data_IF_469169010537
#
_entry.id   IF_469169010537
#
_cell.length_a   1.000
_cell.length_b   1.000
_cell.length_c   1.000
_cell.angle_alpha   90.00
_cell.angle_beta   90.00
_cell.angle_gamma   90.00
#
_symmetry.space_group_name_H-M   'P 1'
#
loop_
_entity.id
_entity.type
_entity.pdbx_description
1 polymer ?
#
# COMPACT_ATOMS: atom_id res chain seq x y z
N UNK A 1 38.43 32.90 54.02
CA UNK A 1 37.86 33.82 55.67
C UNK A 1 36.39 34.54 54.86
N UNK A 2 35.09 34.02 55.32
CA UNK A 2 33.78 34.38 54.91
C UNK A 2 33.27 34.18 53.35
N UNK A 3 32.94 33.06 52.70
CA UNK A 3 31.44 32.72 53.18
C UNK A 3 30.01 33.39 53.11
N UNK A 4 29.14 32.78 52.46
CA UNK A 4 27.65 32.81 52.45
C UNK A 4 26.80 33.80 51.27
N UNK A 5 26.26 33.54 50.59
CA UNK A 5 25.20 32.50 50.09
C UNK A 5 24.73 32.79 48.98
N UNK A 6 24.44 31.38 47.88
CA UNK A 6 23.61 31.24 46.72
C UNK A 6 22.25 30.33 47.38
N UNK A 7 21.07 31.64 47.39
CA UNK A 7 20.13 30.87 47.51
C UNK A 7 19.58 29.64 46.05
N UNK A 8 19.49 28.40 46.90
CA UNK A 8 18.89 27.32 46.12
C UNK A 8 17.06 27.52 45.99
N UNK A 9 16.69 28.43 44.69
CA UNK A 9 15.31 27.57 44.31
C UNK A 9 14.97 26.92 44.77
N UNK A 10 14.02 25.95 45.69
CA UNK A 10 13.42 24.34 45.43
C UNK A 10 12.44 24.98 44.85
N UNK A 11 11.94 24.47 43.67
CA UNK A 11 10.34 24.53 43.00
C UNK A 11 9.96 23.12 43.37
N UNK A 12 8.95 23.82 44.63
CA UNK A 12 8.13 22.24 45.29
C UNK A 12 7.31 22.13 43.98
N UNK A 13 7.45 21.02 42.99
CA UNK A 13 6.26 20.54 42.46
C UNK A 13 5.05 20.16 43.24
N UNK A 14 4.22 20.49 43.65
CA UNK A 14 3.08 19.98 44.12
C UNK A 14 2.58 19.16 43.07
N UNK A 15 2.68 17.73 42.89
CA UNK A 15 1.96 16.90 42.27
C UNK A 15 0.56 17.07 43.20
N UNK A 16 -0.41 17.71 42.02
CA UNK A 16 -1.89 17.36 42.27
C UNK A 16 -2.06 16.00 42.13
N UNK A 17 -2.42 15.62 42.50
CA UNK A 17 -3.41 13.62 41.70
C UNK A 17 -4.37 14.75 41.55
N UNK A 18 -4.80 14.56 40.23
CA UNK A 18 -5.49 15.12 39.64
C UNK A 18 -6.66 13.49 39.70
N UNK A 19 -7.36 12.98 40.55
CA UNK A 19 -8.47 11.90 40.23
C UNK A 19 -9.02 12.09 39.21
N UNK A 20 -8.97 11.52 38.23
CA UNK A 20 -9.80 11.31 36.88
C UNK A 20 -11.13 11.13 37.40
N UNK A 21 -12.38 11.89 37.93
CA UNK A 21 -13.45 11.57 37.80
C UNK A 21 -13.99 10.65 36.45
N UNK A 22 -14.58 9.43 36.66
CA UNK A 22 -15.00 9.42 35.29
C UNK A 22 -16.29 9.56 34.96
N UNK A 23 -16.41 10.57 33.93
CA UNK A 23 -17.30 11.36 33.68
C UNK A 23 -18.43 10.49 33.30
N UNK A 24 -19.64 10.62 33.69
CA UNK A 24 -20.66 9.57 33.79
C UNK A 24 -21.40 9.74 32.69
N UNK A 25 -21.69 9.43 31.33
CA UNK A 25 -22.45 10.15 30.83
C UNK A 25 -24.13 9.93 30.91
N UNK A 26 -24.57 11.24 30.69
CA UNK A 26 -25.87 11.43 31.60
C UNK A 26 -27.05 11.33 30.29
N UNK A 27 -26.43 10.99 29.37
CA UNK A 27 -27.53 10.84 27.95
C UNK A 27 -27.46 9.70 27.44
N UNK A 28 -26.88 8.36 27.89
CA UNK A 28 -26.67 6.69 27.68
C UNK A 28 -28.11 6.48 27.78
N UNK A 29 -28.90 5.44 27.04
CA UNK A 29 -30.01 5.10 27.19
C UNK A 29 -29.82 3.69 25.61
N UNK A 30 -30.20 2.71 25.92
CA UNK A 30 -30.36 1.29 25.18
C UNK A 30 -31.64 1.81 24.43
N UNK A 31 -31.86 1.20 23.35
CA UNK A 31 -32.86 1.62 21.78
C UNK A 31 -34.00 0.59 22.79
N UNK A 32 -35.31 0.82 22.49
CA UNK A 32 -36.11 -0.45 22.94
C UNK A 32 -36.12 -1.67 22.08
N UNK A 33 -35.63 -1.60 20.81
CA UNK A 33 -35.37 -3.15 19.98
C UNK A 33 -34.15 -3.70 20.19
N UNK A 34 -33.15 -2.78 21.03
CA UNK A 34 -31.97 -3.22 21.59
C UNK A 34 -32.55 -3.98 22.74
N UNK A 35 -32.66 -3.73 23.76
CA UNK A 35 -33.39 -3.63 24.97
C UNK A 35 -33.97 -5.49 24.68
N UNK A 36 -34.77 -5.09 23.74
CA UNK A 36 -35.78 -6.69 23.52
C UNK A 36 -34.65 -7.85 22.87
N UNK A 37 -33.41 -7.53 22.05
CA UNK A 37 -32.68 -8.76 21.72
C UNK A 37 -31.81 -8.71 22.92
N UNK A 38 -31.42 -7.58 23.70
CA UNK A 38 -30.58 -8.54 24.90
C UNK A 38 -31.13 -9.00 25.85
N UNK A 39 -32.70 -8.92 26.26
CA UNK A 39 -33.53 -10.08 26.71
C UNK A 39 -33.63 -11.20 26.49
N UNK A 40 -34.30 -11.19 25.23
CA UNK A 40 -34.45 -12.72 24.56
C UNK A 40 -32.74 -13.71 24.57
N UNK A 41 -32.01 -12.77 24.39
CA UNK A 41 -30.75 -13.83 23.49
C UNK A 41 -29.32 -13.82 24.49
N UNK A 42 -29.18 -12.45 25.68
CA UNK A 42 -27.98 -12.12 25.66
C UNK A 42 -28.08 -11.94 27.51
N UNK A 43 -29.45 -12.14 28.03
CA UNK A 43 -29.35 -11.16 29.59
C UNK A 43 -29.40 -13.04 30.36
N UNK A 44 -29.61 -13.83 29.83
CA UNK A 44 -29.79 -15.71 30.29
C UNK A 44 -27.67 -15.71 30.75
N UNK A 45 -27.04 -15.04 30.10
CA UNK A 45 -25.76 -15.61 30.49
C UNK A 45 -24.97 -14.11 30.89
N UNK A 46 -25.48 -13.05 30.91
CA UNK A 46 -24.62 -11.95 30.96
C UNK A 46 -25.24 -10.70 31.68
N UNK A 47 -26.03 -11.40 32.78
CA UNK A 47 -26.50 -11.03 33.90
C UNK A 47 -26.14 -10.65 35.01
N UNK A 48 -26.25 -10.18 35.95
CA UNK A 48 -25.94 -10.39 36.97
C UNK A 48 -25.20 -11.40 37.83
N UNK A 49 -26.46 -12.58 37.85
CA UNK A 49 -25.93 -13.76 38.56
C UNK A 49 -24.87 -14.69 38.29
N UNK A 50 -24.93 -14.85 36.18
CA UNK A 50 -24.13 -15.47 35.25
C UNK A 50 -22.62 -14.98 35.20
N UNK A 51 -22.69 -13.50 34.56
CA UNK A 51 -21.83 -13.32 34.09
C UNK A 51 -20.57 -13.95 33.42
N UNK A 52 -20.61 -14.45 32.70
CA UNK A 52 -20.29 -15.63 31.50
C UNK A 52 -19.02 -14.86 30.71
N UNK A 53 -17.90 -15.45 31.10
CA UNK A 53 -16.44 -14.15 30.14
C UNK A 53 -16.15 -13.08 30.98
N UNK A 54 -16.96 -12.76 32.36
CA UNK A 54 -16.99 -11.79 32.82
C UNK A 54 -17.63 -10.43 31.91
N UNK A 55 -18.59 -10.84 31.88
CA UNK A 55 -19.36 -9.72 31.10
C UNK A 55 -20.72 -9.39 31.64
N UNK A 56 -21.25 -8.16 31.58
CA UNK A 56 -22.41 -8.03 31.98
C UNK A 56 -23.03 -6.76 31.02
N UNK A 57 -24.46 -7.19 30.90
CA UNK A 57 -25.23 -6.05 29.58
C UNK A 57 -26.52 -5.72 30.41
N UNK A 58 -26.89 -5.99 31.69
CA UNK A 58 -27.88 -5.16 32.47
C UNK A 58 -27.44 -4.31 33.07
N UNK A 59 -26.49 -3.37 33.78
CA UNK A 59 -25.88 -2.29 33.83
C UNK A 59 -24.85 -1.18 33.20
N UNK A 60 -25.35 -1.79 31.73
CA UNK A 60 -24.29 -0.28 31.04
C UNK A 60 -24.65 0.98 30.79
N UNK A 61 -25.21 1.68 31.71
CA UNK A 61 -25.67 2.57 31.85
C UNK A 61 -25.32 3.23 33.16
N UNK A 62 -24.41 2.28 33.71
CA UNK A 62 -23.90 2.51 35.31
C UNK A 62 -22.88 2.55 35.48
N UNK A 63 -22.20 2.06 34.08
CA UNK A 63 -20.69 1.77 33.94
C UNK A 63 -20.24 3.14 33.06
N UNK A 64 -18.67 3.57 34.07
CA UNK A 64 -17.98 4.91 33.33
C UNK A 64 -18.00 4.49 31.76
N UNK A 65 -17.65 5.44 31.17
CA UNK A 65 -17.54 5.48 29.52
C UNK A 65 -16.56 5.03 29.30
N UNK A 66 -15.28 5.37 29.19
CA UNK A 66 -14.54 4.22 28.76
C UNK A 66 -14.56 2.79 28.79
N UNK A 67 -15.01 1.87 29.79
CA UNK A 67 -15.30 0.68 30.04
C UNK A 67 -16.55 0.46 29.34
N UNK A 68 -17.66 0.90 29.51
CA UNK A 68 -18.57 1.19 28.50
C UNK A 68 -18.62 1.16 26.90
N UNK A 69 -17.53 1.35 26.21
CA UNK A 69 -16.97 1.62 25.20
C UNK A 69 -16.49 0.33 24.66
N UNK A 70 -15.53 0.01 25.60
CA UNK A 70 -14.88 -1.18 25.21
C UNK A 70 -15.77 -2.30 25.81
N UNK A 71 -16.66 -2.58 26.26
CA UNK A 71 -17.22 -3.34 26.33
C UNK A 71 -18.07 -3.76 25.14
N UNK A 72 -18.81 -2.49 24.37
CA UNK A 72 -19.28 -2.12 23.19
C UNK A 72 -18.64 -2.80 22.09
N UNK A 73 -17.52 -2.39 21.87
CA UNK A 73 -16.90 -3.12 20.99
C UNK A 73 -16.46 -4.36 21.18
N UNK A 74 -16.78 -5.05 22.10
CA UNK A 74 -16.76 -6.52 22.40
C UNK A 74 -17.94 -7.03 21.79
N UNK A 75 -18.35 -6.39 22.16
CA UNK A 75 -19.77 -6.82 21.59
C UNK A 75 -20.07 -6.68 20.38
N UNK A 76 -19.75 -5.23 19.68
CA UNK A 76 -20.30 -5.56 18.34
C UNK A 76 -19.23 -6.15 17.17
N UNK A 77 -18.38 -6.70 17.70
CA UNK A 77 -17.05 -7.82 17.42
C UNK A 77 -18.09 -9.32 17.31
N UNK A 78 -18.56 -9.76 18.49
CA UNK A 78 -19.28 -10.75 18.63
C UNK A 78 -20.68 -10.96 18.20
N UNK A 79 -21.04 -9.97 17.70
CA UNK A 79 -22.28 -9.37 16.85
C UNK A 79 -21.76 -9.86 15.24
N UNK A 80 -20.50 -9.41 14.87
CA UNK A 80 -20.17 -9.41 13.88
C UNK A 80 -19.68 -10.58 13.03
N UNK A 81 -18.85 -11.82 14.14
CA UNK A 81 -18.41 -13.05 13.35
C UNK A 81 -19.63 -13.83 13.92
N UNK A 82 -20.84 -13.39 14.50
CA UNK A 82 -22.17 -14.56 14.37
C UNK A 82 -21.49 -15.51 15.70
N UNK A 83 -20.65 -14.96 16.81
CA UNK A 83 -20.12 -15.70 17.89
C UNK A 83 -21.05 -16.14 18.76
N UNK A 84 -21.67 -14.86 19.36
CA UNK A 84 -22.60 -14.84 20.70
C UNK A 84 -23.90 -14.31 19.75
N UNK A 85 -25.07 -14.84 20.24
CA UNK A 85 -24.97 -16.23 21.76
C UNK A 85 -24.30 -17.52 20.79
N UNK A 86 -23.83 -18.43 21.63
CA UNK A 86 -22.97 -19.62 21.51
C UNK A 86 -24.30 -20.51 20.28
N UNK A 87 -23.34 -21.31 19.46
CA UNK A 87 -24.14 -21.80 18.35
C UNK A 87 -25.04 -23.01 19.21
N UNK A 88 -25.25 -23.53 20.38
CA UNK A 88 -25.72 -24.16 21.36
C UNK A 88 -27.24 -23.35 22.14
N UNK A 89 -27.62 -22.12 21.69
CA UNK A 89 -28.46 -21.14 22.13
C UNK A 89 -29.13 -20.48 21.35
N UNK A 90 -30.46 -20.10 21.24
CA UNK A 90 -31.61 -19.48 20.45
C UNK A 90 -30.71 -18.31 19.77
N UNK A 91 -30.23 -17.91 18.73
CA UNK A 91 -30.02 -17.27 17.90
C UNK A 91 -30.68 -16.08 17.48
N UNK A 92 -30.50 -14.79 17.80
CA UNK A 92 -31.17 -14.02 17.09
C UNK A 92 -31.34 -13.67 15.24
N UNK A 93 -32.34 -13.72 15.25
CA UNK A 93 -32.60 -13.64 13.58
C UNK A 93 -31.79 -12.54 12.79
N UNK A 94 -31.30 -12.60 11.74
CA UNK A 94 -30.83 -11.71 10.80
C UNK A 94 -31.42 -9.94 11.04
N UNK A 95 -32.76 -9.82 11.33
CA UNK A 95 -33.39 -8.53 11.73
C UNK A 95 -33.08 -8.17 13.34
N UNK A 96 -32.65 -8.84 13.98
CA UNK A 96 -32.64 -8.48 15.60
C UNK A 96 -31.26 -8.44 15.71
N UNK A 97 -30.34 -8.87 14.83
CA UNK A 97 -28.85 -9.17 14.72
C UNK A 97 -28.36 -7.62 14.18
N UNK A 98 -29.43 -7.21 12.95
CA UNK A 98 -28.73 -5.40 12.15
C UNK A 98 -29.11 -4.67 13.48
N UNK A 99 -30.31 -4.61 14.01
CA UNK A 99 -31.11 -3.77 14.71
C UNK A 99 -29.73 -3.42 16.08
N UNK A 100 -29.34 -4.68 16.89
CA UNK A 100 -28.66 -4.24 17.91
C UNK A 100 -27.13 -4.04 17.36
N UNK A 101 -26.58 -4.62 16.24
CA UNK A 101 -25.35 -3.96 15.98
C UNK A 101 -25.44 -2.73 15.56
N UNK A 102 -26.75 -1.90 14.88
CA UNK A 102 -26.76 -1.03 14.38
C UNK A 102 -26.78 -0.01 15.92
N UNK A 103 -27.86 -0.06 16.79
CA UNK A 103 -27.54 0.46 18.17
C UNK A 103 -25.79 0.60 18.42
N UNK A 104 -25.37 -0.39 18.63
CA UNK A 104 -23.97 -0.40 19.20
C UNK A 104 -23.16 0.18 18.35
N UNK A 105 -22.87 0.42 17.17
CA UNK A 105 -22.04 0.53 16.26
C UNK A 105 -22.76 2.22 16.18
N UNK A 106 -23.73 2.73 16.07
CA UNK A 106 -24.19 4.63 16.36
C UNK A 106 -23.38 4.43 18.12
N UNK A 107 -23.69 3.99 18.97
CA UNK A 107 -23.40 4.60 19.99
C UNK A 107 -21.91 4.60 20.00
N UNK A 108 -21.40 3.95 19.53
CA UNK A 108 -19.38 3.66 19.42
C UNK A 108 -19.00 4.99 18.42
N UNK A 109 -19.96 5.27 17.23
CA UNK A 109 -20.20 6.89 16.63
C UNK A 109 -19.94 8.02 17.14
N UNK A 110 -20.90 8.03 17.68
CA UNK A 110 -20.88 9.40 18.62
C UNK A 110 -19.33 9.34 19.53
N UNK A 111 -18.75 8.36 20.32
CA UNK A 111 -17.89 8.78 21.19
C UNK A 111 -16.62 8.41 20.16
N UNK A 112 -16.54 8.28 18.69
CA UNK A 112 -15.35 8.44 17.75
C UNK A 112 -14.64 7.01 18.54
N UNK A 113 -15.29 5.81 18.95
CA UNK A 113 -14.14 4.85 19.89
C UNK A 113 -14.77 2.97 18.88
N UNK A 114 -15.26 3.08 17.82
CA UNK A 114 -15.53 1.77 17.33
C UNK A 114 -13.86 1.90 16.73
N UNK A 115 -13.93 0.28 17.02
CA UNK A 115 -12.73 -0.32 16.53
C UNK A 115 -12.63 -1.70 15.57
N UNK A 116 -14.05 -1.63 15.32
CA UNK A 116 -14.34 -2.92 14.34
C UNK A 116 -13.97 -2.29 13.14
N UNK A 117 -14.42 -1.04 12.74
CA UNK A 117 -14.24 -0.86 11.26
C UNK A 117 -12.46 -0.52 11.11
N UNK A 118 -11.74 -0.24 11.71
CA UNK A 118 -10.47 -0.46 11.59
C UNK A 118 -10.11 -1.54 11.06
N UNK A 119 -10.11 -2.69 12.03
CA UNK A 119 -10.48 -4.37 11.71
C UNK A 119 -10.44 -4.85 10.56
N UNK A 120 -11.73 -3.99 10.23
CA UNK A 120 -12.51 -4.22 8.69
C UNK A 120 -11.66 -4.01 7.23
N UNK A 121 -10.25 -2.86 7.66
CA UNK A 121 -9.65 -2.73 6.87
C UNK A 121 -8.92 -3.71 6.16
N UNK A 122 -7.97 -4.77 7.59
CA UNK A 122 -7.19 -5.58 7.09
C UNK A 122 -8.17 -6.77 6.54
N UNK A 123 -7.07 -7.48 5.46
CA UNK A 123 -7.36 -8.34 4.36
C UNK A 123 -7.62 -9.84 5.32
N UNK A 124 -7.28 -9.76 6.77
CA UNK A 124 -7.69 -11.39 7.23
C UNK A 124 -9.02 -11.25 7.25
N UNK A 125 -9.65 -10.22 7.35
CA UNK A 125 -11.22 -9.69 7.58
C UNK A 125 -12.52 -10.38 6.98
N UNK A 126 -11.35 -9.98 5.80
CA UNK A 126 -12.08 -9.77 4.51
C UNK A 126 -12.87 -11.45 4.35
N UNK A 127 -12.45 -12.11 5.05
CA UNK A 127 -13.22 -13.98 5.16
C UNK A 127 -14.31 -13.90 5.86
N UNK A 128 -14.91 -12.75 6.76
CA UNK A 128 -15.81 -13.25 7.56
C UNK A 128 -17.04 -12.26 6.84
N UNK A 129 -16.86 -12.41 5.03
CA UNK A 129 -18.00 -11.64 4.12
C UNK A 129 -18.64 -13.16 3.78
N UNK A 130 -20.05 -12.41 3.85
CA UNK A 130 -21.22 -13.99 3.82
C UNK A 130 -21.27 -14.13 2.50
N UNK A 131 -20.79 -15.39 1.34
CA UNK A 131 -20.47 -15.43 0.28
C UNK A 131 -22.00 -15.94 0.06
N UNK A 132 -22.74 -16.15 0.54
CA UNK A 132 -23.99 -16.84 -0.11
C UNK A 132 -24.72 -15.16 -0.06
N UNK A 133 -24.89 -14.63 0.53
CA UNK A 133 -25.20 -12.65 0.34
C UNK A 133 -24.48 -12.80 -0.32
N UNK A 134 -23.34 -11.94 -0.88
CA UNK A 134 -22.03 -11.98 -1.55
C UNK A 134 -23.11 -12.17 -3.14
N UNK A 135 -23.25 -13.61 -3.01
CA UNK A 135 -23.28 -14.37 -4.67
C UNK A 135 -24.89 -14.13 -5.42
N UNK A 136 -25.83 -14.01 -3.98
CA UNK A 136 -27.03 -14.03 -4.45
C UNK A 136 -27.92 -13.26 -5.18
N UNK A 137 -26.76 -12.08 -5.52
CA UNK A 137 -27.27 -10.94 -6.33
C UNK A 137 -28.97 -10.38 -5.58
N UNK A 138 -28.85 -10.95 -4.48
CA UNK A 138 -30.02 -9.84 -3.66
C UNK A 138 -29.17 -8.36 -3.55
N UNK A 139 -27.87 -8.34 -3.18
CA UNK A 139 -27.39 -6.78 -2.83
C UNK A 139 -27.19 -6.11 -4.40
N UNK A 140 -28.46 -5.39 -4.59
CA UNK A 140 -28.15 -4.39 -5.48
C UNK A 140 -27.96 -3.03 -5.33
N UNK A 141 -27.06 -2.61 -4.29
CA UNK A 141 -26.68 -1.47 -4.29
C UNK A 141 -25.24 -1.29 -4.96
N UNK A 142 -25.26 0.27 -5.15
CA UNK A 142 -23.64 -0.19 -6.52
C UNK A 142 -22.33 -0.27 -5.43
N UNK A 143 -21.45 -1.05 -6.00
CA UNK A 143 -20.45 -1.42 -5.17
C UNK A 143 -19.35 -0.28 -4.92
N UNK A 144 -19.05 0.10 -3.71
CA UNK A 144 -17.97 0.67 -3.84
C UNK A 144 -16.86 0.55 -2.96
N UNK A 145 -15.29 0.64 -2.81
CA UNK A 145 -14.38 1.01 -1.84
C UNK A 145 -14.28 2.53 -1.24
N UNK A 146 -13.61 2.18 0.23
CA UNK A 146 -13.21 3.66 0.39
C UNK A 146 -11.89 4.02 -0.15
N UNK A 147 -11.63 5.80 -0.62
CA UNK A 147 -10.79 5.94 -0.63
C UNK A 147 -9.39 5.56 -0.08
N UNK A 148 -8.48 5.06 -0.71
CA UNK A 148 -7.27 4.56 -0.03
C UNK A 148 -6.23 4.72 -1.49
N UNK A 149 -4.46 4.23 0.02
CA UNK A 149 -3.36 4.84 -0.86
C UNK A 149 -3.13 3.00 -0.88
N UNK A 150 -2.31 2.63 -1.37
CA UNK A 150 -1.74 1.22 -1.43
C UNK A 150 -0.27 0.99 -1.75
N UNK A 151 0.70 0.52 -0.65
CA UNK A 151 1.52 0.45 -0.61
C UNK A 151 1.50 -0.43 -2.14
N UNK A 152 3.17 -0.07 -3.16
CA UNK A 152 3.13 -1.02 -4.04
C UNK A 152 4.00 -2.16 -4.06
N UNK A 153 3.82 -3.31 -4.25
CA UNK A 153 4.56 -4.88 -4.31
C UNK A 153 5.93 -4.17 -4.13
N UNK A 154 7.20 -5.33 -3.82
CA UNK A 154 8.21 -4.64 -4.52
C UNK A 154 8.53 -5.10 -5.77
N UNK A 155 8.00 -5.96 -6.49
CA UNK A 155 7.65 -6.30 -7.95
C UNK A 155 7.20 -4.80 -8.98
N UNK A 156 6.00 -4.51 -8.31
CA UNK A 156 5.52 -3.26 -8.70
C UNK A 156 7.03 -2.20 -9.03
N UNK A 157 7.78 -1.81 -7.73
CA UNK A 157 8.74 -1.25 -7.80
C UNK A 157 9.65 -1.36 -8.52
N UNK A 158 9.97 -2.28 -8.61
CA UNK A 158 11.25 -2.93 -9.60
C UNK A 158 10.86 -2.49 -11.37
N UNK A 159 9.99 -2.86 -11.53
CA UNK A 159 9.49 -3.05 -13.10
C UNK A 159 9.28 -1.07 -13.09
N UNK A 160 8.69 -0.14 -12.01
CA UNK A 160 8.67 1.43 -12.14
C UNK A 160 10.27 1.72 -12.54
N UNK A 161 11.15 1.46 -11.86
CA UNK A 161 12.88 1.04 -12.21
C UNK A 161 12.82 1.44 -13.60
N UNK A 162 12.67 0.32 -13.85
CA UNK A 162 12.16 -0.42 -14.97
C UNK A 162 12.28 0.68 -16.45
N UNK A 163 10.98 1.31 -15.83
CA UNK A 163 10.16 2.06 -16.37
C UNK A 163 10.99 3.45 -16.50
N UNK A 164 11.17 3.92 -15.31
CA UNK A 164 12.10 5.39 -15.58
C UNK A 164 13.25 5.44 -16.52
N UNK A 165 14.14 3.93 -16.62
CA UNK A 165 15.27 3.83 -17.68
C UNK A 165 14.42 3.33 -19.20
N UNK A 166 13.33 3.69 -18.87
CA UNK A 166 12.61 2.86 -20.79
C UNK A 166 13.23 1.95 -21.29
N UNK A 167 12.89 0.85 -20.54
CA UNK A 167 13.73 -0.47 -20.92
C UNK A 167 12.45 -1.38 -21.68
N UNK A 168 13.15 -1.60 -22.95
CA UNK A 168 12.06 -2.25 -23.46
C UNK A 168 12.81 -3.94 -23.89
N UNK A 169 12.28 -4.48 -24.99
CA UNK A 169 11.97 -5.53 -25.32
C UNK A 169 12.92 -6.70 -24.57
N UNK A 170 14.08 -6.92 -25.00
CA UNK A 170 15.04 -8.33 -24.56
C UNK A 170 15.77 -7.52 -23.35
N UNK A 171 15.94 -6.14 -23.43
CA UNK A 171 16.68 -5.47 -22.06
C UNK A 171 15.91 -5.81 -20.59
N UNK A 172 14.62 -5.15 -21.05
CA UNK A 172 13.44 -5.32 -20.01
C UNK A 172 13.43 -7.24 -19.57
N UNK A 173 13.22 -7.95 -19.93
CA UNK A 173 13.19 -9.34 -20.16
C UNK A 173 14.65 -9.62 -19.34
N UNK A 174 15.79 -9.09 -19.53
CA UNK A 174 16.66 -9.69 -19.02
C UNK A 174 16.80 -8.89 -17.18
N UNK A 175 16.29 -7.75 -17.46
CA UNK A 175 16.14 -6.95 -16.00
C UNK A 175 14.58 -7.81 -14.84
N UNK A 176 14.03 -7.63 -15.96
CA UNK A 176 12.73 -8.94 -15.07
C UNK A 176 13.21 -10.06 -13.94
N UNK A 177 14.57 -10.51 -14.15
CA UNK A 177 15.35 -11.58 -13.48
C UNK A 177 16.50 -11.49 -12.95
N UNK A 178 16.82 -10.07 -12.79
CA UNK A 178 17.70 -9.41 -12.39
C UNK A 178 17.66 -8.06 -11.61
N UNK A 179 18.68 -8.14 -10.62
CA UNK A 179 18.39 -6.99 -9.67
C UNK A 179 19.15 -5.67 -10.40
N UNK A 180 19.22 -4.17 -10.39
CA UNK A 180 19.95 -3.68 -10.48
C UNK A 180 20.96 -3.11 -8.93
N UNK A 181 22.25 -3.12 -9.40
CA UNK A 181 23.15 -3.17 -8.32
C UNK A 181 23.19 -2.28 -7.32
N UNK A 182 22.42 -0.81 -7.90
CA UNK A 182 22.27 0.04 -6.80
C UNK A 182 20.91 0.42 -6.38
N UNK A 183 19.94 -0.33 -6.63
CA UNK A 183 18.34 -0.58 -6.35
C UNK A 183 18.48 -1.56 -5.03
N UNK A 184 18.35 -1.08 -3.75
CA UNK A 184 17.19 -2.04 -2.59
C UNK A 184 16.19 -1.74 -2.72
N UNK A 185 14.98 -3.25 -2.53
CA UNK A 185 13.87 -2.99 -2.14
C UNK A 185 14.04 -2.51 -0.86
N UNK A 186 12.97 -0.95 -0.82
CA UNK A 186 12.86 -0.28 0.33
C UNK A 186 11.67 -1.19 1.10
N UNK A 187 11.07 -2.06 0.77
CA UNK A 187 9.91 -2.31 1.93
C UNK A 187 10.50 -3.82 2.44
N UNK A 188 10.08 -3.65 3.53
CA UNK A 188 10.04 -4.47 4.71
C UNK A 188 9.10 -5.32 4.49
N UNK A 189 8.47 -6.16 4.00
CA UNK A 189 7.35 -7.37 4.47
C UNK A 189 6.40 -7.45 5.45
N UNK A 190 5.93 -7.88 5.97
CA UNK A 190 5.59 -9.13 6.98
C UNK A 190 5.63 -10.35 7.05
N UNK A 191 6.34 -10.45 8.34
CA UNK A 191 6.89 -12.44 7.94
C UNK A 191 5.50 -13.11 8.46
N UNK A 192 4.64 -12.66 7.86
CA UNK A 192 3.05 -13.36 7.78
C UNK A 192 2.21 -14.11 6.86
N UNK A 193 1.25 -14.83 6.58
CA UNK A 193 0.77 -15.06 5.22
C UNK A 193 -0.34 -14.53 4.91
N UNK A 194 -0.71 -14.41 3.55
CA UNK A 194 -1.93 -13.06 3.88
C UNK A 194 -1.21 -12.26 2.68
N UNK A 195 -1.74 -11.28 1.92
CA UNK A 195 -1.70 -10.46 0.93
C UNK A 195 -0.64 -9.36 1.79
N UNK A 196 0.27 -9.23 1.34
CA UNK A 196 1.18 -8.81 2.40
C UNK A 196 2.04 -6.78 2.23
N UNK A 197 1.17 -6.40 0.79
CA UNK A 197 1.27 -5.21 0.19
C UNK A 197 -0.09 -4.42 0.67
N UNK A 198 -0.10 -4.54 1.85
CA UNK A 198 -1.46 -3.02 2.08
C UNK A 198 -1.11 -2.03 2.96
N UNK A 199 -1.66 -0.81 3.07
CA UNK A 199 -1.46 0.77 3.33
C UNK A 199 -1.74 0.73 4.75
N UNK A 200 -1.72 -0.61 5.73
CA UNK A 200 -1.62 0.20 6.78
C UNK A 200 -0.72 0.74 8.18
N UNK A 201 0.57 0.09 6.90
CA UNK A 201 2.10 0.59 7.91
C UNK A 201 2.64 1.67 6.99
N UNK A 202 3.03 2.89 8.00
CA UNK A 202 3.56 3.90 7.44
C UNK A 202 5.18 3.95 6.84
N UNK A 203 5.22 4.12 5.56
CA UNK A 203 6.69 4.35 5.60
C UNK A 203 7.51 5.31 6.40
N UNK A 204 8.58 4.61 6.95
CA UNK A 204 9.52 5.61 8.44
C UNK A 204 10.70 6.19 7.81
N UNK A 205 12.02 6.46 8.30
CA UNK A 205 12.88 7.18 8.61
C UNK A 205 13.56 6.34 7.51
N UNK A 206 13.87 4.77 7.81
CA UNK A 206 14.71 3.66 7.47
C UNK A 206 14.28 3.60 6.02
N UNK A 207 12.78 3.50 5.58
CA UNK A 207 12.27 3.81 3.80
C UNK A 207 12.96 4.37 3.34
N UNK A 208 12.90 5.88 4.28
CA UNK A 208 13.05 7.14 3.19
C UNK A 208 14.52 7.52 3.59
N UNK A 209 15.50 6.66 3.67
CA UNK A 209 17.05 6.45 3.92
C UNK A 209 17.69 5.57 2.63
N UNK A 210 16.71 4.26 2.49
CA UNK A 210 17.15 3.74 1.31
C UNK A 210 16.67 3.79 0.09
N UNK A 211 15.21 4.73 0.13
CA UNK A 211 14.75 5.63 -1.20
C UNK A 211 15.62 6.30 -1.69
N UNK A 212 16.52 7.32 -0.74
CA UNK A 212 17.36 8.71 -1.27
C UNK A 212 18.10 7.73 -1.61
N UNK A 213 19.16 6.97 -1.07
CA UNK A 213 19.98 5.99 -1.95
C UNK A 213 19.62 5.15 -2.70
N UNK A 214 18.36 4.61 -3.63
CA UNK A 214 18.07 4.17 -4.68
C UNK A 214 17.89 5.65 -5.63
N UNK A 215 17.30 6.57 -5.21
CA UNK A 215 17.01 7.96 -6.06
C UNK A 215 18.09 8.20 -6.79
N UNK A 216 19.15 8.65 -5.88
CA UNK A 216 20.77 8.88 -6.50
C UNK A 216 21.06 8.51 -7.10
N UNK A 217 21.31 6.94 -7.10
CA UNK A 217 21.80 5.76 -8.00
C UNK A 217 20.77 6.07 -9.51
N UNK A 218 19.21 6.24 -9.21
CA UNK A 218 18.43 5.85 -10.25
C UNK A 218 18.78 7.36 -11.40
N UNK A 219 19.09 8.69 -10.62
CA UNK A 219 19.10 9.84 -11.35
C UNK A 219 20.20 9.91 -11.59
N UNK A 220 21.62 9.66 -11.30
CA UNK A 220 22.77 9.71 -12.03
C UNK A 220 22.85 8.83 -12.83
N UNK A 221 22.32 7.40 -12.87
CA UNK A 221 22.44 6.73 -14.46
C UNK A 221 21.57 6.90 -15.73
N UNK A 222 20.22 7.79 -15.18
CA UNK A 222 19.71 8.49 -15.89
C UNK A 222 20.21 9.37 -17.01
N UNK A 223 21.30 10.55 -16.15
CA UNK A 223 22.01 11.49 -16.91
C UNK A 223 23.78 10.66 -17.19
N UNK A 224 23.75 9.64 -17.02
CA UNK A 224 25.43 8.71 -16.78
C UNK A 224 26.05 8.98 -18.62
N UNK A 225 25.04 8.62 -19.51
CA UNK A 225 25.47 8.56 -21.27
C UNK A 225 25.94 10.39 -21.67
N UNK A 226 25.19 10.98 -21.22
CA UNK A 226 25.11 12.35 -21.23
C UNK A 226 26.57 13.07 -20.64
N UNK A 227 26.78 12.42 -19.44
CA UNK A 227 28.20 13.09 -19.03
C UNK A 227 29.27 12.48 -19.36
N UNK A 228 29.11 11.83 -20.35
CA UNK A 228 30.37 10.82 -21.11
C UNK A 228 30.53 11.61 -22.08
N UNK A 229 29.99 12.87 -22.66
CA UNK A 229 30.41 13.32 -23.41
C UNK A 229 30.60 14.77 -23.29
N UNK A 230 31.33 15.11 -21.49
CA UNK A 230 31.93 16.44 -20.72
C UNK A 230 33.14 16.08 -20.90
N UNK A 231 33.91 16.86 -20.30
CA UNK A 231 35.16 16.46 -20.59
C UNK A 231 35.66 16.49 -19.26
N UNK A 232 34.68 15.59 -18.03
CA UNK A 232 34.49 15.39 -16.71
C UNK A 232 34.44 13.37 -16.80
N UNK A 233 34.37 12.79 -18.07
CA UNK A 233 34.53 11.08 -18.07
C UNK A 233 35.48 10.58 -17.91
N UNK A 234 36.54 10.87 -18.03
CA UNK A 234 37.57 9.93 -17.60
C UNK A 234 37.34 9.84 -15.85
N UNK A 235 37.59 10.95 -15.19
CA UNK A 235 36.93 10.93 -13.69
C UNK A 235 35.37 9.72 -13.17
N UNK A 236 34.69 10.43 -14.44
CA UNK A 236 33.14 9.41 -14.24
C UNK A 236 33.59 8.07 -14.34
N UNK A 237 34.29 7.38 -15.24
CA UNK A 237 34.62 5.96 -15.97
C UNK A 237 35.91 5.86 -14.72
N UNK A 238 36.43 6.50 -14.26
CA UNK A 238 37.12 6.26 -12.84
C UNK A 238 36.59 5.87 -11.79
N UNK A 239 35.60 6.54 -11.75
CA UNK A 239 34.68 6.39 -10.30
C UNK A 239 33.77 5.38 -10.26
N UNK A 240 33.63 4.67 -11.68
CA UNK A 240 32.62 3.34 -11.73
C UNK A 240 33.34 2.25 -10.72
N UNK A 241 31.91 1.48 -10.22
CA UNK A 241 31.99 0.70 -9.39
C UNK A 241 31.91 -0.62 -10.23
N UNK A 242 33.54 -1.41 -9.99
CA UNK A 242 33.71 -2.79 -11.07
C UNK A 242 32.15 -3.57 -11.06
N UNK A 243 31.87 -3.59 -10.16
CA UNK A 243 30.27 -4.64 -9.79
C UNK A 243 29.36 -4.32 -10.48
N UNK A 244 29.14 -2.33 -10.57
CA UNK A 244 28.05 -1.93 -10.99
C UNK A 244 28.40 -1.46 -12.69
N UNK A 245 29.10 -2.34 -13.62
CA UNK A 245 29.06 -2.06 -15.03
C UNK A 245 28.05 -1.33 -16.05
N UNK A 246 26.23 -1.90 -15.32
CA UNK A 246 25.55 -0.96 -16.27
C UNK A 246 24.83 0.21 -16.40
N UNK A 247 24.74 1.06 -17.34
CA UNK A 247 24.13 2.43 -17.49
C UNK A 247 23.01 2.59 -18.75
N UNK A 248 22.37 3.48 -18.84
CA UNK A 248 21.25 3.39 -20.20
C UNK A 248 22.42 3.52 -20.98
N UNK A 249 22.22 2.88 -22.28
CA UNK A 249 22.86 3.51 -23.70
C UNK A 249 22.80 5.14 -23.91
N UNK A 250 21.54 5.75 -23.86
CA UNK A 250 21.20 7.07 -23.93
C UNK A 250 20.54 7.81 -22.82
N UNK A 251 20.44 9.32 -22.72
CA UNK A 251 20.36 10.29 -21.65
C UNK A 251 18.98 10.43 -22.71
N UNK A 252 18.13 11.00 -21.68
CA UNK A 252 16.86 11.25 -22.24
C UNK A 252 16.75 12.82 -23.30
N UNK A 253 16.25 13.41 -24.06
CA UNK A 253 16.94 14.72 -24.77
C UNK A 253 16.94 15.58 -24.15
N UNK A 254 15.63 15.83 -23.01
CA UNK A 254 15.37 16.86 -22.06
C UNK A 254 16.74 17.19 -21.02
N UNK A 255 16.99 15.76 -20.43
CA UNK A 255 18.26 15.62 -19.84
C UNK A 255 19.62 16.07 -20.80
N UNK A 256 19.79 15.65 -21.75
CA UNK A 256 20.85 15.58 -22.05
C UNK A 256 21.21 17.34 -22.49
N UNK A 257 20.36 18.03 -22.97
CA UNK A 257 20.13 19.45 -22.88
C UNK A 257 20.93 20.33 -22.38
N UNK A 258 20.27 20.20 -20.81
CA UNK A 258 20.65 20.83 -19.33
C UNK A 258 22.27 20.08 -19.05
N UNK A 259 22.46 18.59 -19.61
CA UNK A 259 23.89 18.31 -18.75
C UNK A 259 25.01 18.88 -19.41
N UNK A 260 24.30 19.02 -21.24
CA UNK A 260 26.06 19.56 -22.30
C UNK A 260 25.51 20.80 -22.17
N UNK A 261 25.10 22.13 -21.46
CA UNK A 261 24.88 23.02 -21.94
C UNK A 261 25.65 24.26 -21.35
N UNK A 262 26.90 25.07 -21.86
CA UNK A 262 27.13 25.73 -21.40
C UNK A 262 26.30 27.45 -20.47
N UNK A 263 26.93 27.18 -19.77
CA UNK A 263 26.04 27.92 -18.69
C UNK A 263 24.63 27.81 -18.23
N UNK A 264 23.90 28.44 -17.54
CA UNK A 264 22.68 28.46 -16.77
C UNK A 264 21.76 27.98 -18.33
N UNK A 265 20.30 27.12 -17.75
CA UNK A 265 19.39 26.54 -19.09
C UNK A 265 18.21 27.73 -19.04
N UNK A 266 18.17 27.69 -20.07
CA UNK A 266 16.66 28.27 -20.19
C UNK A 266 15.22 27.58 -18.97
N UNK A 267 14.28 28.36 -18.62
CA UNK A 267 13.13 28.35 -18.16
C UNK A 267 12.76 26.72 -19.06
N UNK A 268 12.52 27.25 -20.27
CA UNK A 268 11.85 25.71 -21.30
C UNK A 268 12.65 25.08 -21.22
N UNK A 269 13.87 24.66 -20.90
CA UNK A 269 14.56 23.43 -21.21
C UNK A 269 14.28 22.82 -19.24
N UNK A 270 14.42 23.46 -18.23
CA UNK A 270 14.19 23.24 -17.27
C UNK A 270 12.80 22.59 -16.98
N UNK A 271 11.63 23.09 -17.37
CA UNK A 271 10.30 22.65 -17.38
C UNK A 271 10.40 21.36 -18.43
N UNK A 272 10.67 21.26 -19.19
CA UNK A 272 11.10 20.32 -20.28
C UNK A 272 11.23 18.84 -19.63
N UNK A 273 12.80 19.30 -18.59
CA UNK A 273 13.38 18.23 -17.97
C UNK A 273 12.29 17.58 -16.68
N UNK A 274 11.57 18.71 -16.12
CA UNK A 274 10.73 18.50 -15.21
C UNK A 274 9.78 17.30 -15.66
N UNK A 275 8.77 18.29 -16.90
CA UNK A 275 8.07 17.18 -17.31
C UNK A 275 8.37 15.62 -17.89
N UNK A 276 9.93 15.63 -17.97
CA UNK A 276 10.15 14.24 -18.76
C UNK A 276 10.42 13.25 -17.69
N UNK A 277 11.04 14.20 -16.56
CA UNK A 277 11.24 12.95 -15.01
C UNK A 277 9.70 12.82 -14.45
N UNK A 278 8.57 13.58 -14.11
CA UNK A 278 7.30 13.35 -14.20
C UNK A 278 6.66 12.21 -14.89
N UNK A 279 6.80 12.27 -16.16
CA UNK A 279 6.39 11.21 -16.83
C UNK A 279 6.93 9.81 -16.73
N UNK A 280 8.40 9.66 -16.94
CA UNK A 280 9.18 8.63 -16.57
C UNK A 280 9.24 7.72 -15.58
N UNK A 281 8.70 8.67 -14.18
CA UNK A 281 8.65 8.46 -12.78
C UNK A 281 7.27 8.04 -12.66
N UNK A 282 6.62 8.99 -12.78
CA UNK A 282 5.03 8.91 -12.23
C UNK A 282 4.25 9.00 -13.46
N UNK A 283 4.46 9.00 -14.72
CA UNK A 283 3.83 8.61 -15.38
C UNK A 283 2.55 9.50 -16.09
N UNK A 284 2.69 10.55 -15.61
CA UNK A 284 2.17 12.08 -15.95
C UNK A 284 2.92 12.73 -16.00
N UNK A 285 1.95 14.17 -16.67
CA UNK A 285 2.72 15.37 -16.59
C UNK A 285 2.71 15.81 -14.75
N UNK A 286 3.74 16.72 -14.49
CA UNK A 286 3.83 17.69 -13.71
C UNK A 286 2.68 18.48 -13.75
N UNK A 287 1.78 19.02 -12.72
CA UNK A 287 0.62 19.98 -12.85
C UNK A 287 1.34 21.31 -12.48
N UNK A 288 0.71 22.50 -13.01
CA UNK A 288 1.33 24.12 -12.84
C UNK A 288 2.23 23.88 -11.74
N UNK A 289 1.47 24.18 -10.21
CA UNK A 289 1.83 23.98 -9.25
C UNK A 289 3.22 23.28 -8.70
N UNK A 290 2.97 22.20 -9.47
CA UNK A 290 4.66 21.59 -9.12
C UNK A 290 5.41 21.53 -10.32
N UNK A 291 5.23 21.96 -11.41
CA UNK A 291 5.99 22.45 -12.31
C UNK A 291 6.80 23.83 -11.65
N UNK A 292 6.37 24.87 -11.04
CA UNK A 292 6.58 25.94 -10.67
C UNK A 292 7.41 26.11 -9.37
N UNK A 293 7.13 24.32 -8.33
CA UNK A 293 7.93 24.15 -7.36
C UNK A 293 9.12 23.27 -7.65
N UNK A 294 9.16 22.32 -8.54
CA UNK A 294 10.59 22.15 -9.41
C UNK A 294 11.35 22.98 -10.18
N UNK A 295 11.05 24.12 -10.75
CA UNK A 295 11.68 24.62 -11.40
C UNK A 295 12.37 25.73 -10.23
N UNK A 296 11.66 26.11 -9.14
CA UNK A 296 12.43 26.89 -8.09
C UNK A 296 13.52 26.48 -7.62
N UNK A 297 13.36 25.26 -7.43
CA UNK A 297 14.11 24.34 -6.86
C UNK A 297 15.46 23.90 -7.72
N UNK A 298 14.78 23.21 -8.84
CA UNK A 298 16.24 23.35 -10.02
C UNK A 298 17.29 24.90 -10.10
N UNK A 299 16.59 25.62 -10.29
CA UNK A 299 17.62 26.98 -10.48
C UNK A 299 18.38 26.94 -9.10
N UNK A 300 17.65 26.96 -8.29
CA UNK A 300 18.21 27.18 -6.70
C UNK A 300 19.69 25.84 -6.43
N UNK A 301 19.51 24.79 -7.20
CA UNK A 301 20.32 23.72 -6.97
C UNK A 301 21.56 23.88 -8.36
N UNK A 302 21.24 24.27 -9.09
CA UNK A 302 21.48 25.00 -10.59
C UNK A 302 22.89 25.70 -9.89
N UNK A 303 22.40 26.60 -9.42
CA UNK A 303 23.18 27.96 -9.09
C UNK A 303 24.19 27.81 -7.94
N UNK A 304 24.19 26.67 -6.90
CA UNK A 304 24.67 25.99 -5.98
C UNK A 304 26.08 24.95 -6.13
N UNK A 305 25.47 24.07 -7.47
CA UNK A 305 26.15 23.07 -8.00
C UNK A 305 26.54 22.68 -9.47
N UNK A 306 26.09 24.01 -10.06
CA UNK A 306 25.91 23.47 -11.36
C UNK A 306 24.69 22.60 -12.35
N UNK A 307 24.72 22.48 -13.11
CA UNK A 307 23.82 21.86 -13.98
C UNK A 307 23.40 20.53 -13.75
N UNK A 308 24.57 19.49 -13.97
CA UNK A 308 24.70 18.47 -13.52
C UNK A 308 24.32 18.38 -12.20
N UNK A 309 24.45 19.14 -11.10
CA UNK A 309 24.50 18.39 -9.72
C UNK A 309 23.45 19.11 -9.57
N UNK A 310 22.93 20.09 -10.11
CA UNK A 310 21.07 20.77 -10.07
C UNK A 310 20.39 20.14 -10.41
N UNK A 311 20.44 19.44 -11.73
CA UNK A 311 19.25 18.53 -12.40
C UNK A 311 19.43 17.03 -11.62
N UNK A 312 20.72 16.43 -11.28
CA UNK A 312 21.02 15.40 -10.39
C UNK A 312 19.56 15.34 -9.12
N UNK A 313 19.50 16.52 -8.42
CA UNK A 313 19.20 16.80 -7.37
C UNK A 313 17.49 17.22 -7.48
N UNK A 314 17.19 17.69 -8.99
CA UNK A 314 15.70 17.37 -9.15
C UNK A 314 15.59 15.90 -9.51
N UNK A 315 15.86 15.67 -10.07
CA UNK A 315 15.53 14.00 -10.72
C UNK A 315 15.20 12.81 -9.22
N UNK A 316 16.51 13.42 -8.36
CA UNK A 316 16.33 12.81 -7.09
C UNK A 316 14.98 13.09 -6.35
N UNK A 317 14.41 14.10 -6.09
CA UNK A 317 13.44 14.96 -5.79
C UNK A 317 12.60 14.25 -6.49
N UNK A 318 11.80 14.06 -7.20
CA UNK A 318 10.70 13.48 -8.15
C UNK A 318 10.45 11.98 -7.85
N UNK A 319 11.85 11.41 -7.28
CA UNK A 319 12.07 9.75 -7.04
C UNK A 319 11.71 9.61 -5.63
N UNK A 320 11.56 10.89 -4.98
CA UNK A 320 11.26 10.49 -3.34
C UNK A 320 9.91 11.15 -3.31
N UNK A 321 8.85 11.68 -4.76
CA UNK A 321 7.70 11.55 -4.66
C UNK A 321 6.79 10.39 -3.80
N UNK A 322 5.52 10.42 -2.93
CA UNK A 322 5.72 9.54 -2.35
C UNK A 322 4.05 8.49 -3.36
N UNK A 323 3.72 9.23 -4.53
CA UNK A 323 3.23 8.28 -5.53
C UNK A 323 4.21 7.59 -6.10
N UNK A 324 5.68 7.53 -6.04
CA UNK A 324 6.40 6.22 -6.97
C UNK A 324 6.39 5.25 -6.03
N UNK A 325 6.37 5.49 -4.42
CA UNK A 325 6.07 4.25 -3.36
C UNK A 325 4.52 3.63 -2.98
N UNK A 326 3.59 4.23 -3.75
CA UNK A 326 2.13 4.05 -3.53
C UNK A 326 1.31 4.01 -5.28
N UNK A 327 0.12 3.64 -4.92
CA UNK A 327 -0.61 4.11 -5.51
C UNK A 327 -1.62 4.06 -5.03
N UNK A 328 -2.35 5.70 -5.62
CA UNK A 328 -2.97 6.16 -5.23
C UNK A 328 -4.51 6.16 -5.54
N UNK A 329 -5.41 5.73 -5.06
CA UNK A 329 -7.00 5.59 -5.25
C UNK A 329 -8.20 6.57 -4.49
N UNK A 330 -7.35 7.73 -4.89
CA UNK A 330 -8.93 8.50 -4.09
C UNK A 330 -9.83 9.70 -4.59
N UNK A 331 -9.93 9.43 -6.12
CA UNK A 331 -10.91 9.90 -7.00
C UNK A 331 -10.45 11.26 -6.80
N UNK A 332 -11.41 12.26 -8.00
CA UNK A 332 -11.53 13.45 -7.53
C UNK A 332 -12.97 13.76 -8.52
N UNK A 333 -13.12 14.99 -8.30
CA UNK A 333 -14.85 15.56 -8.90
C UNK A 333 -15.71 15.93 -7.24
N UNK A 334 -16.89 15.58 -7.64
CA UNK A 334 -17.99 15.67 -6.87
C UNK A 334 -17.33 14.44 -6.08
N UNK A 335 -17.88 14.42 -4.59
CA UNK A 335 -17.85 13.68 -3.67
C UNK A 335 -19.40 13.02 -4.00
N UNK A 336 -19.97 12.15 -3.48
CA UNK A 336 -21.27 12.12 -3.02
C UNK A 336 -21.74 12.06 -1.45
N UNK A 337 -22.75 12.00 -0.84
CA UNK A 337 -23.79 12.01 0.31
C UNK A 337 -22.54 11.01 1.31
N UNK A 338 -21.98 9.98 0.67
CA UNK A 338 -21.12 9.24 1.67
C UNK A 338 -19.46 9.52 1.28
N UNK A 339 -18.93 10.41 0.78
CA UNK A 339 -17.71 11.23 0.61
C UNK A 339 -16.76 10.48 -0.39
N UNK A 340 -17.61 9.30 -1.36
CA UNK A 340 -17.14 8.76 -2.04
C UNK A 340 -16.92 9.35 -3.54
N UNK A 341 -15.63 9.07 -3.97
CA UNK A 341 -15.74 10.09 -5.58
C UNK A 341 -14.94 8.76 -6.55
N UNK A 342 -14.97 9.24 -7.73
CA UNK A 342 -15.11 8.31 -9.00
C UNK A 342 -13.37 8.16 -9.13
N UNK A 343 -13.15 7.52 -9.02
CA UNK A 343 -11.28 6.94 -9.69
C UNK A 343 -11.06 7.98 -10.86
N UNK A 344 -10.07 8.88 -11.10
CA UNK A 344 -9.55 9.89 -11.75
C UNK A 344 -9.29 8.74 -12.78
N UNK A 345 -8.93 9.03 -14.56
CA UNK A 345 -8.71 8.05 -15.57
C UNK A 345 -7.26 7.76 -15.28
N UNK A 346 -6.36 8.57 -14.86
CA UNK A 346 -5.15 8.00 -14.29
C UNK A 346 -5.07 6.70 -13.24
N UNK A 347 -6.01 7.15 -12.17
CA UNK A 347 -5.57 6.37 -11.19
C UNK A 347 -6.80 4.84 -11.70
N UNK A 348 -7.40 5.12 -12.31
CA UNK A 348 -7.97 4.22 -12.84
C UNK A 348 -7.37 2.55 -13.56
N UNK A 349 -6.80 4.02 -14.93
CA UNK A 349 -5.26 2.73 -15.60
C UNK A 349 -4.28 1.99 -14.50
N UNK A 350 -3.85 2.82 -13.73
CA UNK A 350 -3.07 2.29 -12.44
C UNK A 350 -3.73 1.33 -11.90
N UNK A 351 -5.03 1.54 -11.35
CA UNK A 351 -5.26 0.24 -10.77
C UNK A 351 -5.42 -1.01 -11.14
N UNK A 352 -6.51 -0.46 -12.80
CA UNK A 352 -6.38 -1.90 -13.81
C UNK A 352 -5.07 -2.59 -14.02
N UNK A 353 -4.08 -2.08 -14.20
CA UNK A 353 -2.38 -2.19 -14.73
C UNK A 353 -2.22 -2.96 -13.95
N UNK A 354 -2.29 -2.60 -12.59
CA UNK A 354 -1.61 -2.92 -11.00
C UNK A 354 -2.38 -4.07 -9.84
N UNK A 355 -3.76 -4.48 -10.68
CA UNK A 355 -4.92 -5.97 -10.19
C UNK A 355 -4.03 -7.00 -11.17
N UNK A 356 -3.99 -6.77 -12.57
CA UNK A 356 -3.50 -7.56 -13.28
C UNK A 356 -2.19 -8.21 -13.68
N UNK A 357 -1.41 -7.36 -13.22
CA UNK A 357 0.41 -7.74 -13.41
C UNK A 357 0.94 -6.60 -12.25
N UNK A 358 2.63 -6.32 -12.79
CA UNK A 358 3.20 -5.90 -11.86
C UNK A 358 3.99 -4.49 -12.50
N UNK A 359 3.62 -4.77 -14.09
CA UNK A 359 3.74 -3.30 -15.02
C UNK A 359 2.75 -2.20 -14.87
N UNK A 360 3.12 -1.36 -15.29
CA UNK A 360 2.47 -0.12 -14.82
C UNK A 360 1.87 -0.24 -16.15
N UNK A 361 0.37 0.82 -16.46
CA UNK A 361 0.12 1.36 -17.99
C UNK A 361 0.27 0.97 -19.21
N UNK A 362 0.03 0.15 -20.27
CA UNK A 362 0.67 0.27 -21.46
C UNK A 362 -0.42 1.70 -22.23
N UNK A 363 0.94 1.80 -23.55
CA UNK A 363 0.40 2.69 -24.34
C UNK A 363 -1.38 2.83 -24.19
N UNK A 364 -1.85 1.78 -24.81
CA UNK A 364 -3.29 1.73 -25.09
C UNK A 364 -3.82 2.35 -23.84
N UNK A 365 -4.03 1.83 -22.62
CA UNK A 365 -4.24 1.81 -21.56
C UNK A 365 -3.96 3.49 -20.91
N UNK A 366 -3.07 3.97 -21.16
CA UNK A 366 -2.64 5.68 -20.97
C UNK A 366 -3.35 6.01 -22.01
N UNK A 367 -3.87 6.33 -23.24
CA UNK A 367 -4.15 7.03 -23.80
C UNK A 367 -5.75 6.84 -24.07
N UNK A 368 -6.00 5.70 -23.35
CA UNK A 368 -7.35 5.56 -23.16
C UNK A 368 -7.94 6.47 -21.58
N UNK A 369 -7.08 6.18 -20.75
CA UNK A 369 -7.03 7.38 -19.69
C UNK A 369 -7.36 8.93 -20.12
N UNK A 370 -6.20 9.55 -21.22
CA UNK A 370 -5.75 10.27 -21.75
C UNK A 370 -7.17 11.23 -22.20
N UNK A 371 -8.04 10.28 -23.49
CA UNK A 371 -9.35 10.24 -23.97
C UNK A 371 -10.34 10.49 -23.26
N UNK A 372 -10.30 10.04 -21.75
CA UNK A 372 -11.36 9.89 -20.94
C UNK A 372 -12.27 8.84 -21.48
N UNK A 373 -11.83 7.38 -22.31
CA UNK A 373 -12.20 6.07 -22.41
C UNK A 373 -12.15 5.47 -21.33
N UNK A 374 -12.15 5.90 -20.14
CA UNK A 374 -12.18 5.15 -18.46
C UNK A 374 -13.51 5.35 -17.75
N UNK A 375 -14.62 5.70 -18.29
CA UNK A 375 -15.48 6.52 -17.61
C UNK A 375 -16.87 5.61 -17.06
N UNK A 376 -17.12 4.60 -17.96
CA UNK A 376 -18.06 3.55 -18.11
C UNK A 376 -18.02 2.08 -17.76
N UNK A 377 -18.66 1.68 -17.09
CA UNK A 377 -18.33 -0.04 -16.78
C UNK A 377 -17.82 -0.75 -18.35
N UNK A 378 -18.43 0.14 -19.46
CA UNK A 378 -17.74 -0.61 -20.26
C UNK A 378 -16.71 -0.62 -21.09
N UNK A 379 -16.17 0.67 -20.79
CA UNK A 379 -14.62 0.82 -20.83
C UNK A 379 -13.62 -0.15 -19.98
N UNK A 380 -14.34 0.08 -18.86
CA UNK A 380 -13.34 -0.90 -17.64
C UNK A 380 -13.60 -2.50 -18.27
N UNK A 381 -14.36 -2.71 -18.52
CA UNK A 381 -14.71 -3.94 -18.96
C UNK A 381 -13.43 -4.50 -20.26
N UNK A 382 -13.73 -3.30 -21.27
CA UNK A 382 -12.56 -3.55 -22.68
C UNK A 382 -11.38 -3.41 -22.52
N UNK A 383 -10.68 -2.65 -21.59
CA UNK A 383 -9.52 -2.36 -20.76
C UNK A 383 -8.96 -4.05 -20.36
N UNK A 384 -10.30 -4.46 -19.16
CA UNK A 384 -9.51 -5.93 -18.35
C UNK A 384 -9.56 -6.39 -19.20
N UNK A 385 -10.40 -6.98 -20.31
CA UNK A 385 -10.79 -8.47 -20.79
C UNK A 385 -9.53 -7.98 -21.90
N UNK A 386 -9.18 -6.87 -22.68
CA UNK A 386 -7.88 -6.81 -23.69
C UNK A 386 -6.66 -7.00 -22.59
N UNK A 387 -6.41 -6.80 -21.56
CA UNK A 387 -5.43 -7.17 -20.68
C UNK A 387 -5.49 -8.30 -20.29
N UNK A 388 -6.34 -9.50 -19.96
CA UNK A 388 -6.35 -10.59 -19.36
C UNK A 388 -6.33 -11.48 -20.81
N UNK A 389 -6.85 -10.92 -21.76
CA UNK A 389 -6.39 -12.18 -23.28
C UNK A 389 -4.91 -11.29 -23.74
N UNK A 390 -4.43 -10.93 -23.31
CA UNK A 390 -3.00 -10.37 -23.56
C UNK A 390 -1.98 -11.74 -23.25
N UNK A 391 -1.28 -12.52 -23.48
CA UNK A 391 -0.71 -13.71 -23.37
C UNK A 391 0.73 -13.06 -23.04
N UNK A 392 1.18 -12.09 -22.83
CA UNK A 392 2.68 -11.51 -23.50
C UNK A 392 3.04 -10.47 -22.55
N UNK A 393 2.18 -9.35 -22.93
CA UNK A 393 2.45 -8.02 -21.77
C UNK A 393 2.92 -8.76 -20.19
N UNK A 394 1.87 -9.56 -19.76
CA UNK A 394 2.50 -9.36 -18.05
C UNK A 394 3.57 -10.75 -18.14
N UNK A 395 3.46 -11.70 -19.19
CA UNK A 395 4.07 -12.91 -19.29
C UNK A 395 5.32 -13.01 -18.61
N UNK A 396 6.30 -13.97 -17.87
CA UNK A 396 7.11 -14.48 -16.81
C UNK A 396 7.14 -14.99 -15.83
N UNK A 397 8.10 -15.46 -14.80
CA UNK A 397 7.89 -16.03 -13.81
C UNK A 397 7.78 -15.90 -13.17
N UNK A 398 6.61 -17.35 -12.89
CA UNK A 398 5.57 -17.33 -11.45
C UNK A 398 6.57 -16.49 -10.20
N UNK A 399 7.83 -17.35 -10.20
CA UNK A 399 8.80 -16.90 -8.98
C UNK A 399 10.00 -16.66 -9.54
N UNK A 400 10.56 -15.29 -9.98
CA UNK A 400 11.81 -15.11 -10.39
C UNK A 400 12.79 -15.27 -9.42
N UNK A 401 12.75 -15.55 -8.38
CA UNK A 401 13.77 -16.22 -7.38
C UNK A 401 14.05 -17.58 -7.18
N UNK A 402 13.27 -18.27 -7.99
CA UNK A 402 13.60 -19.66 -8.12
C UNK A 402 14.01 -20.20 -9.83
N UNK A 403 15.39 -19.42 -9.81
CA UNK A 403 16.23 -19.59 -10.90
C UNK A 403 17.60 -19.73 -11.31
N UNK A 404 17.78 -21.22 -11.56
CA UNK A 404 19.34 -21.67 -11.07
C UNK A 404 19.80 -22.99 -12.13
N UNK A 405 20.84 -23.81 -11.88
CA UNK A 405 21.43 -24.42 -12.94
C UNK A 405 20.66 -25.46 -13.30
N UNK A 406 19.77 -26.46 -11.79
CA UNK A 406 19.15 -27.28 -11.81
C UNK A 406 17.29 -27.11 -11.69
N UNK A 407 17.07 -25.72 -11.64
CA UNK A 407 15.55 -25.29 -11.43
C UNK A 407 15.12 -24.02 -12.31
N UNK A 408 14.28 -24.35 -12.94
CA UNK A 408 14.10 -22.88 -13.49
C UNK A 408 11.92 -22.71 -12.91
N UNK A 409 11.60 -21.55 -12.90
CA UNK A 409 10.27 -21.50 -12.18
C UNK A 409 9.32 -21.70 -13.55
N UNK A 410 8.06 -21.69 -13.38
CA UNK A 410 7.00 -22.02 -14.58
C UNK A 410 7.08 -20.50 -14.71
N UNK A 411 6.95 -20.52 -15.96
CA UNK A 411 6.36 -19.19 -16.92
C UNK A 411 4.57 -18.92 -16.87
N UNK A 412 4.13 -17.91 -16.29
CA UNK A 412 2.85 -18.02 -16.97
C UNK A 412 2.52 -16.30 -17.87
N UNK A 413 1.58 -16.40 -18.46
CA UNK A 413 0.78 -15.05 -18.58
C UNK A 413 0.84 -14.24 -18.07
N UNK A 414 -0.02 -14.27 -16.54
CA UNK A 414 -0.38 -13.87 -15.45
C UNK A 414 0.27 -13.87 -14.63
N UNK A 415 1.47 -13.92 -14.11
CA UNK A 415 2.53 -14.02 -12.69
C UNK A 415 1.40 -14.07 -11.99
N UNK A 416 1.34 -12.49 -11.20
CA UNK A 416 0.96 -11.88 -10.52
C UNK A 416 -0.91 -12.35 -9.72
N UNK A 417 -1.53 -12.75 -11.05
CA UNK A 417 -2.99 -13.90 -10.56
C UNK A 417 -2.46 -15.11 -9.78
N UNK A 418 -0.95 -15.65 -10.20
CA UNK A 418 -1.22 -16.81 -9.51
C UNK A 418 -0.45 -16.69 -7.69
N UNK A 419 0.55 -15.50 -7.99
CA UNK A 419 1.15 -15.41 -6.38
C UNK A 419 0.33 -14.67 -5.67
N UNK A 420 -0.87 -13.85 -6.21
CA UNK A 420 -2.44 -13.61 -5.67
C UNK A 420 -3.04 -14.70 -4.73
N UNK A 421 -3.78 -15.51 -5.45
CA UNK A 421 -4.03 -16.70 -4.98
C UNK A 421 -3.70 -17.37 -3.76
N UNK A 422 -2.09 -17.81 -4.10
CA UNK A 422 -0.75 -17.77 -3.22
C UNK A 422 -0.94 -17.40 -2.16
N UNK A 423 -0.61 -16.42 -1.41
CA UNK A 423 -1.03 -14.86 -1.10
C UNK A 423 -1.98 -15.13 0.01
N UNK A 424 -3.04 -15.23 -0.88
CA UNK A 424 -4.89 -14.70 -0.14
C UNK A 424 -4.94 -16.40 0.42
N UNK A 425 -4.74 -17.52 0.12
CA UNK A 425 -5.13 -19.06 0.35
C UNK A 425 -3.66 -18.97 1.86
N UNK A 426 -2.70 -18.38 1.86
CA UNK A 426 -1.37 -18.52 2.87
C UNK A 426 -0.71 -19.84 2.58
N UNK A 427 -0.91 -19.80 1.30
CA UNK A 427 0.40 -21.11 0.98
C UNK A 427 1.71 -21.24 1.64
N UNK A 428 2.02 -19.86 2.06
CA UNK A 428 3.63 -19.94 2.77
C UNK A 428 3.39 -21.03 4.16
N UNK A 429 1.92 -20.96 4.45
CA UNK A 429 1.89 -21.92 5.55
C UNK A 429 1.85 -22.90 5.62
N UNK A 430 1.43 -23.81 3.97
CA UNK A 430 1.10 -25.03 2.95
C UNK A 430 2.10 -25.96 3.72
N UNK A 431 3.52 -25.22 4.34
CA UNK A 431 4.42 -26.70 4.55
C UNK A 431 4.32 -26.95 6.07
N UNK A 432 3.79 -26.15 6.88
CA UNK A 432 3.29 -26.05 8.18
C UNK A 432 2.24 -27.34 8.40
N UNK A 433 1.76 -27.39 7.65
CA UNK A 433 0.64 -28.20 7.73
C UNK A 433 0.73 -29.75 6.72
N UNK A 434 1.32 -29.82 5.29
CA UNK A 434 1.86 -30.54 4.29
C UNK A 434 3.35 -30.93 4.92
N UNK A 435 3.16 -32.07 5.25
CA UNK A 435 4.73 -32.43 5.75
C UNK A 435 5.23 -33.53 5.10
N UNK A 436 4.64 -33.23 3.53
CA UNK A 436 4.71 -34.99 2.64
C UNK A 436 5.82 -34.48 1.68
N UNK A 437 7.37 -34.94 2.14
CA UNK A 437 8.64 -34.81 1.48
C UNK A 437 8.40 -35.57 0.64
N UNK A 438 7.85 -36.53 0.04
CA UNK A 438 8.14 -36.95 -1.24
C UNK A 438 6.92 -35.89 -2.29
N UNK A 439 6.43 -35.19 -1.62
CA UNK A 439 5.85 -34.52 -2.90
C UNK A 439 6.34 -32.86 -3.58
N UNK A 440 7.34 -32.71 -2.70
CA UNK A 440 8.32 -31.71 -2.95
C UNK A 440 9.71 -32.07 -3.37
N UNK A 441 9.88 -33.64 -4.00
CA UNK A 441 10.76 -33.90 -4.65
C UNK A 441 12.31 -33.60 -3.88
N UNK A 442 11.96 -33.77 -2.25
CA UNK A 442 13.09 -34.03 -1.03
C UNK A 442 13.95 -32.30 -1.28
N UNK A 443 12.69 -31.61 -1.01
CA UNK A 443 13.53 -29.90 -1.24
C UNK A 443 13.11 -29.19 -0.08
N UNK A 444 13.52 -28.36 0.80
CA UNK A 444 12.97 -27.69 1.76
C UNK A 444 13.82 -26.66 2.03
N UNK A 445 12.89 -25.50 1.72
CA UNK A 445 12.85 -24.16 1.98
C UNK A 445 11.79 -23.25 2.81
N UNK A 446 12.55 -22.77 3.96
CA UNK A 446 11.07 -21.86 4.59
C UNK A 446 10.46 -20.92 3.55
N UNK A 447 9.53 -20.90 3.00
CA UNK A 447 8.63 -20.32 2.44
C UNK A 447 8.03 -18.73 2.72
N UNK A 448 8.22 -18.68 4.45
CA UNK A 448 8.39 -16.73 4.87
C UNK A 448 8.85 -16.12 4.40
N UNK A 449 10.69 -16.33 4.15
CA UNK A 449 11.27 -15.40 4.27
C UNK A 449 11.63 -14.65 2.71
N UNK A 450 10.50 -14.59 1.79
CA UNK A 450 10.63 -14.01 0.68
C UNK A 450 9.40 -12.72 0.16
N UNK A 451 9.73 -12.68 -0.93
CA UNK A 451 9.00 -11.45 -1.37
C UNK A 451 7.70 -11.62 -2.33
N UNK A 452 8.19 -13.47 -2.63
CA UNK A 452 7.67 -14.01 -3.95
C UNK A 452 6.08 -14.81 -3.12
N UNK A 453 5.77 -14.22 -2.21
CA UNK A 453 4.69 -15.48 -1.57
C UNK A 453 4.20 -16.36 -1.45
N UNK A 454 5.55 -17.49 -1.74
CA UNK A 454 6.23 -18.71 -1.23
C UNK A 454 7.08 -18.56 -2.67
N UNK A 455 8.09 -19.26 -1.86
CA UNK A 455 9.04 -19.89 -3.04
C UNK A 455 8.17 -21.34 -3.49
N UNK A 456 8.26 -21.60 -5.21
CA UNK A 456 7.18 -22.59 -5.72
C UNK A 456 8.11 -24.06 -5.82
N UNK A 457 9.14 -24.05 -4.81
CA UNK A 457 10.12 -25.63 -4.53
C UNK A 457 8.33 -26.27 -3.59
N UNK A 458 7.27 -26.00 -3.46
CA UNK A 458 6.00 -27.18 -3.01
C UNK A 458 5.44 -27.80 -3.40
N UNK A 459 5.64 -27.45 -5.14
CA UNK A 459 4.36 -28.17 -6.01
C UNK A 459 4.66 -28.67 -7.26
N UNK A 460 5.59 -29.32 -7.99
CA UNK A 460 5.57 -28.96 -8.47
C UNK A 460 4.08 -29.02 -9.59
N UNK A 461 3.59 -27.88 -9.99
CA UNK A 461 2.64 -27.47 -10.61
C UNK A 461 2.31 -28.30 -11.72
N UNK A 462 1.04 -29.03 -11.61
CA UNK A 462 -0.04 -30.06 -12.26
C UNK A 462 0.17 -29.32 -13.62
#
# INVERSE_FOLDING_TARGET
MMISRINLYAVVFACASVAASAETDVNFTVSQNATAVLEAHCLDCHDADTQKGEVRLDALGGMALEARLDLLNRVQEQLFLKAMPPNKKAQPSEAERTALAGWVRGELHKHGASKLEEKLRYPSYGNYVDHEKLFSGEVKTKAWSPARRWLVSPQIFHERVMDVFGLEGRERKGFVTRKFFGVTNPFMLPDHSGVRDYDINTLDGGHLLVMLTNAKWIAGKQIFAARLKTPKKEALLAGLNTQDRWYPRETPPAFEVVVLKDGPPTEAEMVSAIQHQFDCVLRREATAAEVKKYLELLRSSIELGGNIAGLQQMLTTVLLESEFMYRMEFGDGEFDEYGRAKLTPHEAARAIAYALGDSGPDAILRQAAADGKLATQDDFRREVTRLLEDKTMFAGPVDPSLNGKNMRTHESTHPKQVRFFREFFGYPNAIKIFKDVPRSDGYWQNPSRGTAGTPGFLVKEA
#
